data_IF_739360171271
#
_entry.id   IF_739360171271
#
_cell.length_a   1.000
_cell.length_b   1.000
_cell.length_c   1.000
_cell.angle_alpha   90.00
_cell.angle_beta   90.00
_cell.angle_gamma   90.00
#
_symmetry.space_group_name_H-M   'P 1'
#
loop_
_entity.id
_entity.type
_entity.pdbx_description
1 polymer ?
#
# COMPACT_ATOMS: atom_id res chain seq x y z
N UNK A 1 -8.06 11.67 11.67
CA UNK A 1 -7.83 12.37 11.79
C UNK A 1 -6.07 12.90 11.94
N UNK A 2 -5.58 13.22 12.61
CA UNK A 2 -3.96 13.20 13.03
C UNK A 2 -3.96 12.04 13.75
N UNK A 3 -4.85 10.90 13.93
CA UNK A 3 -4.92 9.52 14.77
C UNK A 3 -3.98 8.75 14.63
N UNK A 4 -3.84 8.01 16.07
CA UNK A 4 -3.06 6.69 16.11
C UNK A 4 -3.60 5.50 16.82
N UNK A 5 -3.01 4.65 16.12
CA UNK A 5 -3.79 3.09 16.21
C UNK A 5 -2.50 2.31 16.61
N UNK A 6 -2.47 1.55 18.29
CA UNK A 6 -1.77 0.73 18.94
C UNK A 6 -2.68 -0.76 18.30
N UNK A 7 -2.61 -1.32 17.41
CA UNK A 7 -3.54 -2.80 17.60
C UNK A 7 -3.01 -3.90 18.33
N UNK A 8 -4.03 -4.60 18.39
CA UNK A 8 -3.46 -6.14 19.43
C UNK A 8 -3.72 -7.24 18.23
N UNK A 9 -3.89 -8.18 19.67
CA UNK A 9 -3.85 -9.95 18.42
C UNK A 9 -4.94 -10.05 18.02
N UNK A 10 -5.28 -10.66 16.56
CA UNK A 10 -6.40 -11.43 15.91
C UNK A 10 -5.67 -10.37 14.42
N UNK A 11 -7.25 -10.59 13.49
CA UNK A 11 -7.54 -9.56 12.42
C UNK A 11 -8.24 -8.63 12.74
N UNK A 12 -7.82 -7.08 12.65
CA UNK A 12 -7.97 -5.69 12.55
C UNK A 12 -8.86 -5.52 11.52
N UNK A 13 -9.81 -4.54 11.67
CA UNK A 13 -10.55 -3.40 10.79
C UNK A 13 -10.41 -2.09 11.36
N UNK A 14 -9.17 -1.07 10.63
CA UNK A 14 -8.74 -0.28 11.11
C UNK A 14 -9.47 1.20 9.88
N UNK A 15 -9.90 2.03 10.32
CA UNK A 15 -10.33 3.08 9.64
C UNK A 15 -10.14 4.56 10.35
N UNK A 16 -9.44 5.55 9.72
CA UNK A 16 -9.02 6.17 10.59
C UNK A 16 -9.43 7.73 9.77
N UNK A 17 -9.81 7.92 8.96
CA UNK A 17 -10.01 9.11 8.07
C UNK A 17 -9.22 10.18 7.54
N UNK A 18 -9.29 11.06 7.24
CA UNK A 18 -8.52 12.39 7.18
C UNK A 18 -7.83 13.32 8.02
N UNK A 19 -6.50 13.14 7.81
CA UNK A 19 -5.46 13.94 8.72
C UNK A 19 -4.07 12.32 8.32
N UNK A 20 -2.88 13.18 8.97
CA UNK A 20 -1.11 12.24 8.94
C UNK A 20 -1.82 11.64 10.25
N UNK A 21 -2.11 10.16 9.93
CA UNK A 21 -2.14 8.75 11.42
C UNK A 21 -0.84 8.15 11.43
N UNK A 22 -0.79 7.42 12.41
CA UNK A 22 -0.27 6.26 12.78
C UNK A 22 -0.86 4.92 12.63
N UNK A 23 -0.38 4.08 12.15
CA UNK A 23 -1.36 2.65 12.25
C UNK A 23 -0.01 1.38 12.65
N UNK A 24 -0.23 0.94 13.80
CA UNK A 24 0.60 -0.10 14.03
C UNK A 24 0.23 -1.38 14.67
N UNK A 25 0.44 -2.10 13.81
CA UNK A 25 -0.51 -3.46 14.48
C UNK A 25 1.09 -4.49 15.19
N UNK A 26 0.99 -4.49 16.25
CA UNK A 26 2.06 -5.27 17.20
C UNK A 26 2.14 -6.49 17.23
N UNK A 27 3.30 -6.99 16.87
CA UNK A 27 3.58 -8.51 17.13
C UNK A 27 4.19 -9.20 18.00
N UNK A 28 3.11 -9.15 18.83
CA UNK A 28 3.03 -9.84 20.20
C UNK A 28 2.92 -10.77 19.89
N UNK A 29 2.77 -12.21 19.00
CA UNK A 29 2.13 -13.76 19.12
C UNK A 29 2.76 -14.04 18.13
N UNK A 30 3.46 -15.12 17.68
CA UNK A 30 3.82 -15.96 16.47
C UNK A 30 2.54 -16.60 15.90
N UNK A 31 1.62 -15.80 15.21
CA UNK A 31 0.83 -16.14 14.22
C UNK A 31 0.42 -15.40 13.57
N UNK A 32 -0.48 -15.89 11.81
CA UNK A 32 -0.93 -14.49 10.93
C UNK A 32 -1.75 -14.29 11.39
N UNK A 33 -1.86 -13.14 11.53
CA UNK A 33 -2.78 -11.89 10.72
C UNK A 33 -3.24 -11.92 9.34
N UNK A 34 -4.61 -11.35 9.13
CA UNK A 34 -5.05 -10.75 7.68
C UNK A 34 -5.92 -9.26 8.28
N UNK A 35 -4.94 -8.07 8.13
CA UNK A 35 -5.20 -7.02 8.39
C UNK A 35 -5.99 -5.99 7.87
N UNK A 36 -7.32 -5.11 8.36
CA UNK A 36 -7.99 -4.38 7.28
C UNK A 36 -7.67 -2.68 7.70
N UNK A 37 -6.86 -2.10 6.26
CA UNK A 37 -6.19 -0.90 7.47
C UNK A 37 -6.85 0.19 6.20
N UNK A 38 -7.67 0.88 6.35
CA UNK A 38 -8.28 1.97 5.54
C UNK A 38 -7.99 3.58 6.07
N UNK A 39 -7.20 4.83 5.39
CA UNK A 39 -6.76 5.66 6.07
C UNK A 39 -7.41 6.82 5.08
N UNK A 40 -7.22 8.03 5.00
CA UNK A 40 -7.90 9.20 4.61
C UNK A 40 -6.88 9.83 4.09
N UNK A 41 -7.03 11.77 3.51
CA UNK A 41 -6.16 12.49 2.95
C UNK A 41 -4.96 12.59 3.75
N UNK A 42 -3.44 12.80 4.25
CA UNK A 42 -2.93 12.83 4.74
C UNK A 42 -1.38 12.00 4.70
N UNK A 43 -0.47 12.13 4.92
CA UNK A 43 0.65 11.42 4.92
C UNK A 43 0.63 10.52 6.12
N UNK A 44 0.35 9.30 5.65
CA UNK A 44 0.08 8.46 6.73
C UNK A 44 1.32 7.63 6.71
N UNK A 45 1.80 6.66 8.23
CA UNK A 45 2.77 6.09 8.68
C UNK A 45 2.03 4.63 8.61
N UNK A 46 2.14 3.41 8.21
CA UNK A 46 1.65 2.48 8.44
C UNK A 46 2.37 1.03 8.73
N UNK A 47 2.35 0.14 9.57
CA UNK A 47 2.66 -0.80 9.78
C UNK A 47 2.13 -2.07 10.21
N UNK A 48 2.28 -3.56 9.31
CA UNK A 48 1.70 -4.30 9.76
C UNK A 48 2.23 -5.88 10.04
N UNK A 49 1.97 -6.61 10.58
CA UNK A 49 2.97 -7.95 10.93
C UNK A 49 2.86 -9.03 9.87
N UNK A 50 3.35 -10.52 10.24
CA UNK A 50 3.36 -11.45 9.55
C UNK A 50 1.61 -11.33 8.58
N UNK A 51 1.44 -11.73 7.56
CA UNK A 51 -0.22 -12.46 6.96
C UNK A 51 -0.80 -11.37 5.94
N UNK A 52 -2.36 -11.93 5.61
CA UNK A 52 -2.44 -11.41 4.53
C UNK A 52 -3.34 -9.89 4.62
N UNK A 53 -3.00 -9.05 4.46
CA UNK A 53 -3.20 -7.47 4.91
C UNK A 53 -4.18 -6.79 3.29
N UNK A 54 -4.80 -5.82 3.56
CA UNK A 54 -5.32 -5.19 2.50
C UNK A 54 -5.56 -3.90 3.21
N UNK A 55 -4.76 -2.88 2.30
CA UNK A 55 -4.32 -1.09 3.22
C UNK A 55 -4.58 -0.49 1.78
N UNK A 56 -5.19 0.76 1.97
CA UNK A 56 -5.94 1.71 1.76
C UNK A 56 -5.20 2.63 2.05
N UNK A 57 -4.41 3.64 1.50
CA UNK A 57 -3.44 4.75 2.44
C UNK A 57 -3.96 6.19 2.49
N UNK A 58 -4.49 6.12 0.71
CA UNK A 58 -5.68 7.19 0.55
C UNK A 58 -4.94 7.95 -0.81
N UNK A 59 -4.73 9.42 0.30
CA UNK A 59 -4.39 10.23 -0.66
C UNK A 59 -2.91 11.07 0.20
N UNK A 60 -2.19 10.83 0.28
CA UNK A 60 -0.70 11.60 0.45
C UNK A 60 0.62 10.80 -0.12
N UNK A 61 2.10 10.98 0.74
CA UNK A 61 2.83 10.01 0.49
C UNK A 61 3.27 9.13 1.63
N UNK A 62 2.70 8.16 1.55
CA UNK A 62 2.46 7.44 2.76
C UNK A 62 3.68 6.38 2.95
N UNK A 63 4.06 6.07 3.91
CA UNK A 63 4.82 4.85 4.52
C UNK A 63 4.19 3.64 4.57
N UNK A 64 4.45 2.31 4.38
CA UNK A 64 3.89 1.18 4.95
C UNK A 64 4.99 0.41 4.71
N UNK A 65 5.13 0.14 5.66
CA UNK A 65 6.46 -1.01 6.10
C UNK A 65 5.34 -2.57 6.82
N UNK A 66 5.43 -3.49 5.91
CA UNK A 66 5.17 -4.82 6.63
C UNK A 66 5.94 -5.94 7.19
N UNK A 67 5.92 -6.78 7.61
CA UNK A 67 6.71 -7.92 7.77
C UNK A 67 6.86 -9.05 6.91
N UNK A 68 6.43 -10.02 6.49
CA UNK A 68 6.22 -10.97 5.63
C UNK A 68 4.83 -11.47 5.36
N UNK A 69 3.93 -11.08 3.98
CA UNK A 69 3.33 -10.80 3.67
C UNK A 69 3.06 -12.30 2.85
N UNK A 70 1.71 -13.33 2.71
CA UNK A 70 1.85 -14.14 1.54
C UNK A 70 1.08 -13.32 0.16
N UNK A 71 -0.11 -12.44 0.99
CA UNK A 71 -0.61 -11.45 -0.28
C UNK A 71 -0.55 -10.35 0.48
N UNK A 72 0.31 -9.17 -0.12
CA UNK A 72 -0.17 -7.62 0.28
C UNK A 72 -1.18 -6.81 -0.65
N UNK A 73 -2.34 -6.80 -0.13
CA UNK A 73 -3.05 -5.73 -1.10
C UNK A 73 -2.97 -4.61 -1.01
N UNK A 74 -2.49 -3.86 -2.04
CA UNK A 74 -2.53 -2.33 -2.05
C UNK A 74 -3.70 -1.69 -2.77
N UNK A 75 -4.83 -0.48 -2.06
CA UNK A 75 -5.32 0.25 -2.89
C UNK A 75 -4.92 1.59 -2.92
N UNK A 76 -4.30 1.87 -4.36
CA UNK A 76 -3.95 2.98 -4.78
C UNK A 76 -4.97 4.06 -5.20
N UNK A 77 -5.11 4.88 -4.62
CA UNK A 77 -5.84 6.23 -4.13
C UNK A 77 -5.54 7.54 -4.64
N UNK A 78 -4.06 8.01 -4.78
CA UNK A 78 -3.50 8.60 -5.27
C UNK A 78 -2.18 9.79 -4.21
N UNK A 79 -0.96 9.60 -4.83
CA UNK A 79 0.06 9.51 -4.10
C UNK A 79 1.39 9.00 -4.40
N UNK A 80 2.28 9.15 -3.48
CA UNK A 80 3.89 8.86 -3.62
C UNK A 80 4.31 7.95 -2.52
N UNK A 81 3.62 7.01 -2.31
CA UNK A 81 3.85 5.96 -1.14
C UNK A 81 5.12 5.37 -1.61
N UNK A 82 5.71 4.76 -0.41
CA UNK A 82 6.83 3.95 0.36
C UNK A 82 6.42 2.98 0.55
N UNK A 83 6.55 1.86 0.00
CA UNK A 83 5.94 0.38 0.46
C UNK A 83 7.48 -0.52 1.03
N UNK A 84 7.51 -0.92 2.17
CA UNK A 84 8.76 -2.08 2.49
C UNK A 84 8.25 -3.24 2.73
N UNK A 85 8.79 -4.38 3.26
CA UNK A 85 8.85 -5.46 3.55
C UNK A 85 8.99 -6.77 2.74
N UNK A 86 8.58 -8.09 3.12
CA UNK A 86 8.55 -9.21 1.97
C UNK A 86 6.93 -9.92 1.37
N UNK A 87 7.00 -10.01 0.22
CA UNK A 87 5.83 -10.75 -0.44
C UNK A 87 6.21 -11.69 -0.58
N UNK A 88 5.39 -12.68 -1.02
CA UNK A 88 5.30 -13.99 -1.98
C UNK A 88 4.12 -13.52 -3.11
N UNK A 89 2.99 -12.44 -2.94
CA UNK A 89 2.59 -11.83 -4.07
C UNK A 89 2.24 -10.18 -3.35
N UNK A 90 2.29 -9.27 -4.57
CA UNK A 90 1.69 -8.30 -4.36
C UNK A 90 0.59 -7.78 -5.20
N UNK A 91 -0.55 -7.26 -4.71
CA UNK A 91 -1.39 -7.16 -5.54
C UNK A 91 -2.13 -5.46 -5.41
N UNK A 92 -1.78 -4.68 -6.44
CA UNK A 92 -1.53 -3.30 -6.82
C UNK A 92 -3.21 -3.56 -7.09
N UNK A 93 -4.50 -3.53 -6.13
CA UNK A 93 -5.64 -2.91 -6.66
C UNK A 93 -5.85 -1.08 -6.99
N UNK A 94 -6.52 -1.15 -8.28
CA UNK A 94 -6.52 0.18 -9.07
C UNK A 94 -7.70 0.55 -9.58
N UNK A 95 -8.44 1.30 -9.05
CA UNK A 95 -10.33 2.13 -9.40
C UNK A 95 -9.70 1.96 -10.86
N UNK A 96 -11.26 1.43 -11.53
CA UNK A 96 -11.25 1.72 -12.91
C UNK A 96 -11.52 3.04 -13.51
N UNK A 97 -12.11 3.91 -12.40
CA UNK A 97 -11.95 5.05 -12.46
C UNK A 97 -10.92 5.53 -12.28
N UNK A 98 -9.75 5.68 -11.93
CA UNK A 98 -8.09 5.87 -11.67
C UNK A 98 -6.97 6.13 -12.90
N UNK A 99 -7.05 7.35 -13.28
CA UNK A 99 -5.96 7.95 -14.08
C UNK A 99 -4.45 7.89 -13.37
N UNK A 100 -3.84 6.83 -13.82
CA UNK A 100 -2.18 6.84 -13.08
C UNK A 100 -1.34 8.23 -14.03
N UNK A 101 -1.52 9.00 -13.42
CA UNK A 101 -0.61 10.25 -14.34
C UNK A 101 0.67 10.32 -13.62
N UNK A 102 1.95 10.27 -14.46
CA UNK A 102 3.40 10.18 -14.39
C UNK A 102 3.79 11.70 -14.99
N UNK A 103 3.04 12.46 -14.73
CA UNK A 103 3.55 13.65 -14.87
C UNK A 103 4.41 14.49 -14.32
N UNK A 104 4.27 14.38 -12.92
CA UNK A 104 5.09 14.68 -12.25
C UNK A 104 6.32 14.17 -11.98
N UNK A 105 6.49 13.11 -12.26
CA UNK A 105 7.62 11.65 -12.13
C UNK A 105 6.45 11.24 -10.56
N UNK A 106 6.42 9.85 -10.20
CA UNK A 106 7.11 8.93 -11.54
C UNK A 106 6.39 7.54 -11.23
N UNK A 107 6.01 6.59 -12.03
CA UNK A 107 6.33 5.10 -11.69
C UNK A 107 7.54 4.00 -12.19
N UNK A 108 7.34 2.95 -11.75
CA UNK A 108 7.52 1.90 -13.43
C UNK A 108 7.61 0.77 -12.75
N UNK A 109 7.08 -0.77 -13.69
CA UNK A 109 7.44 -2.04 -13.05
C UNK A 109 6.55 -3.09 -14.09
N UNK A 110 7.77 -3.54 -14.87
CA UNK A 110 8.33 -4.87 -15.20
C UNK A 110 8.94 -5.34 -16.43
N UNK A 111 10.01 -6.25 -15.52
CA UNK A 111 11.28 -6.45 -16.30
C UNK A 111 11.69 -8.31 -16.81
N UNK A 112 12.60 -8.88 -16.81
CA UNK A 112 12.85 -10.37 -17.58
C UNK A 112 13.43 -11.40 -16.71
N UNK A 113 12.53 -12.55 -16.94
CA UNK A 113 13.15 -14.11 -16.52
C UNK A 113 13.17 -14.59 -15.37
N UNK A 114 11.77 -14.44 -14.85
CA UNK A 114 10.64 -14.18 -15.44
C UNK A 114 9.14 -14.12 -14.54
N UNK A 115 9.67 -13.27 -13.12
CA UNK A 115 9.09 -13.02 -12.15
C UNK A 115 8.95 -11.35 -11.67
N UNK A 116 8.82 -10.47 -12.39
CA UNK A 116 9.65 -9.04 -12.58
C UNK A 116 9.16 -8.42 -12.90
N UNK A 117 9.67 -6.58 -12.38
CA UNK A 117 9.30 -5.59 -12.62
C UNK A 117 10.26 -4.52 -12.38
N UNK A 118 10.11 -3.88 -14.06
CA UNK A 118 10.70 -1.82 -14.49
C UNK A 118 9.99 -1.40 -15.81
N UNK A 119 8.95 -0.58 -15.47
CA UNK A 119 7.87 -0.25 -16.84
C UNK A 119 8.62 0.61 -17.45
N UNK A 120 8.91 2.30 -17.82
CA UNK A 120 9.18 3.25 -18.48
C UNK A 120 8.31 4.56 -17.97
N UNK A 121 9.04 5.55 -17.65
CA UNK A 121 8.32 6.99 -17.44
C UNK A 121 8.70 8.00 -18.75
N UNK A 122 7.34 8.01 -19.35
CA UNK A 122 7.36 8.45 -20.86
C UNK A 122 6.33 9.30 -21.02
N UNK A 123 6.15 10.18 -22.05
CA UNK A 123 5.56 11.20 -21.74
C UNK A 123 4.33 11.82 -23.00
N UNK A 124 4.34 10.86 -23.93
CA UNK A 124 3.40 10.59 -25.09
C UNK A 124 2.56 9.40 -25.39
N UNK A 125 1.92 7.94 -25.12
CA UNK A 125 1.52 7.06 -25.06
C UNK A 125 2.36 6.13 -24.30
N UNK A 126 2.58 5.86 -23.16
CA UNK A 126 3.62 6.99 -22.39
C UNK A 126 2.45 7.90 -22.14
N UNK A 127 1.27 7.89 -21.32
CA UNK A 127 1.63 7.40 -20.01
C UNK A 127 0.77 6.16 -19.51
N UNK A 128 0.41 5.24 -20.30
CA UNK A 128 0.14 3.66 -20.54
C UNK A 128 -1.44 3.70 -19.75
N UNK A 129 -2.19 2.48 -20.24
CA UNK A 129 -3.31 1.70 -19.51
C UNK A 129 -3.38 0.23 -19.57
N UNK A 130 -3.82 -0.58 -18.64
CA UNK A 130 -3.94 -1.89 -18.50
C UNK A 130 -5.22 -1.96 -17.91
N UNK A 131 -5.68 -3.27 -18.70
CA UNK A 131 -7.68 -4.16 -18.09
C UNK A 131 -6.94 -5.42 -17.82
#
# INVERSE_FOLDING_TARGET
GNDTYYLGRGNNDVRAGDGNNLIVVQEYFTGVTNDYIETGSGDDAISTSDGNDTISAGLGNDTISIANAATLTLTYTGGLDTVSGTVAALILDIDPAATIDFSAGYLVATIDAANILTVTGITDIAQVTFI
#
